data_IF_658293438781
#
_entry.id   IF_658293438781
#
_cell.length_a   1.000
_cell.length_b   1.000
_cell.length_c   1.000
_cell.angle_alpha   90.00
_cell.angle_beta   90.00
_cell.angle_gamma   90.00
#
_symmetry.space_group_name_H-M   'P 1'
#
loop_
_entity.id
_entity.type
_entity.pdbx_description
1 polymer ?
#
# COMPACT_ATOMS: atom_id res chain seq x y z
N UNK A 1 20.22 20.81 -6.60
CA UNK A 1 19.69 19.62 -5.84
C UNK A 1 18.31 19.56 -6.05
N UNK A 2 17.82 18.62 -7.30
CA UNK A 2 16.38 18.53 -7.95
C UNK A 2 16.46 17.19 -7.12
N UNK A 3 15.71 17.21 -5.88
CA UNK A 3 14.72 15.92 -5.05
C UNK A 3 14.18 15.09 -6.38
N UNK A 4 14.66 13.95 -6.55
CA UNK A 4 14.13 12.86 -7.51
C UNK A 4 12.52 12.46 -6.47
N UNK A 5 11.45 13.07 -7.09
CA UNK A 5 10.19 12.20 -7.15
C UNK A 5 9.91 10.79 -6.84
N UNK A 6 11.11 9.86 -7.56
CA UNK A 6 11.00 8.75 -7.76
C UNK A 6 11.04 7.59 -7.25
N UNK A 7 11.62 8.14 -5.77
CA UNK A 7 11.53 6.75 -4.96
C UNK A 7 10.61 7.50 -3.62
N UNK A 8 9.29 6.62 -3.57
CA UNK A 8 8.47 7.37 -2.39
C UNK A 8 9.09 6.76 -1.01
N UNK A 9 10.29 6.18 -1.02
CA UNK A 9 11.09 6.16 0.49
C UNK A 9 12.59 4.69 0.14
N UNK A 10 13.21 5.06 1.64
CA UNK A 10 14.00 4.61 1.09
C UNK A 10 14.48 4.16 2.74
N UNK A 11 15.19 2.67 2.53
CA UNK A 11 15.12 1.72 3.00
C UNK A 11 17.14 0.84 3.12
N UNK A 12 17.54 0.39 4.26
CA UNK A 12 18.71 -0.15 3.77
C UNK A 12 18.57 -1.65 3.23
N UNK A 13 18.58 -2.11 2.34
CA UNK A 13 18.82 -3.68 2.40
C UNK A 13 19.59 -4.61 3.31
N UNK A 14 18.82 -5.31 3.85
CA UNK A 14 18.82 -6.24 5.58
C UNK A 14 19.58 -5.03 6.19
N UNK A 15 18.71 -4.30 6.28
CA UNK A 15 19.29 -3.19 7.57
C UNK A 15 18.53 -3.27 8.84
N UNK A 16 17.80 -4.19 8.96
CA UNK A 16 16.70 -4.37 10.39
C UNK A 16 17.82 -5.04 11.60
N UNK A 17 18.70 -5.26 11.87
CA UNK A 17 19.51 -5.26 13.06
C UNK A 17 20.61 -5.13 12.93
N UNK A 18 21.13 -3.87 11.88
CA UNK A 18 22.26 -2.94 12.04
C UNK A 18 22.51 -1.69 12.43
N UNK A 19 23.55 -0.95 12.27
CA UNK A 19 23.15 0.50 12.52
C UNK A 19 22.52 0.99 11.91
N UNK A 20 22.14 0.27 10.80
CA UNK A 20 21.50 1.22 9.52
C UNK A 20 19.88 0.67 9.38
N UNK A 21 19.21 0.43 10.45
CA UNK A 21 17.61 0.30 11.02
C UNK A 21 16.84 1.50 10.62
N UNK A 22 16.98 2.03 9.39
CA UNK A 22 16.18 3.10 9.33
C UNK A 22 15.18 3.00 8.35
N UNK A 23 14.08 3.80 8.33
CA UNK A 23 13.42 3.61 6.73
C UNK A 23 12.71 5.37 6.80
N UNK A 24 12.76 5.83 5.74
CA UNK A 24 12.22 7.28 5.38
C UNK A 24 11.38 6.84 4.27
N UNK A 25 10.03 7.25 4.40
CA UNK A 25 8.55 7.01 3.71
C UNK A 25 7.60 8.10 3.63
N UNK A 26 8.00 9.06 2.08
CA UNK A 26 6.91 9.86 1.94
C UNK A 26 5.34 9.76 1.72
N UNK A 27 4.63 10.12 2.83
CA UNK A 27 2.71 10.21 3.01
C UNK A 27 2.47 11.01 1.98
N UNK A 28 1.37 10.78 1.55
CA UNK A 28 0.19 11.80 1.01
C UNK A 28 -1.20 11.21 1.85
N UNK A 29 -1.49 12.20 2.58
CA UNK A 29 -2.04 12.23 3.63
C UNK A 29 -3.73 11.54 2.99
N UNK A 30 -4.31 10.92 3.23
CA UNK A 30 -5.34 10.04 3.24
C UNK A 30 -5.50 9.23 1.86
N UNK A 31 -4.52 9.27 1.37
CA UNK A 31 -4.29 7.84 0.07
C UNK A 31 -4.31 6.58 0.70
N UNK A 32 -3.72 6.08 1.91
CA UNK A 32 -3.14 5.14 2.11
C UNK A 32 -1.54 4.47 1.29
N UNK A 33 -1.71 4.98 0.86
CA UNK A 33 -0.32 4.40 -0.45
C UNK A 33 0.92 4.04 0.58
N UNK A 34 1.41 4.95 1.69
CA UNK A 34 2.25 4.77 2.29
C UNK A 34 1.94 3.45 3.18
N UNK A 35 1.03 2.48 3.34
CA UNK A 35 0.89 1.06 3.65
C UNK A 35 1.87 0.51 2.64
N UNK A 36 1.66 0.50 1.15
CA UNK A 36 2.69 0.08 0.34
C UNK A 36 3.93 0.25 0.67
N UNK A 37 4.39 1.59 0.04
CA UNK A 37 5.68 1.89 -0.01
C UNK A 37 6.77 1.70 1.71
N UNK A 38 5.69 1.64 2.67
CA UNK A 38 6.53 1.00 4.53
C UNK A 38 6.69 -0.43 4.13
N UNK A 39 5.76 -1.19 3.56
CA UNK A 39 5.96 -2.97 3.30
C UNK A 39 7.08 -3.02 2.10
N UNK A 40 7.29 -2.14 1.09
CA UNK A 40 7.98 -2.22 -0.08
C UNK A 40 9.74 -2.03 1.31
N UNK A 41 9.18 -0.78 1.70
CA UNK A 41 11.17 -0.24 2.31
C UNK A 41 11.45 -1.27 3.62
N UNK A 42 10.16 -1.82 4.33
CA UNK A 42 10.56 -2.90 5.32
C UNK A 42 10.98 -4.33 5.18
N UNK A 43 10.35 -4.68 3.32
CA UNK A 43 11.01 -5.65 2.81
C UNK A 43 12.62 -5.74 2.47
N UNK A 44 13.22 -4.45 1.78
CA UNK A 44 14.22 -4.04 2.10
C UNK A 44 15.12 -4.18 3.24
N UNK A 45 14.78 -3.98 4.17
CA UNK A 45 15.01 -3.49 5.44
C UNK A 45 15.29 -5.25 6.17
N UNK A 46 14.21 -6.20 5.29
CA UNK A 46 14.41 -7.35 6.07
C UNK A 46 15.18 -8.41 4.87
N UNK A 47 15.90 -7.90 3.72
CA UNK A 47 16.89 -8.46 3.33
C UNK A 47 16.61 -8.50 1.45
N UNK A 48 15.32 -7.79 1.25
CA UNK A 48 14.99 -7.88 -0.12
C UNK A 48 15.83 -6.94 -1.10
N UNK A 49 16.63 -7.13 -2.37
CA UNK A 49 16.72 -6.74 -3.44
C UNK A 49 15.85 -6.31 -3.99
N UNK A 50 15.61 -5.02 -5.11
CA UNK A 50 14.32 -5.19 -6.37
C UNK A 50 14.27 -6.22 -6.83
N UNK A 51 12.66 -6.68 -7.07
CA UNK A 51 12.80 -8.09 -8.34
C UNK A 51 13.72 -7.66 -9.91
N UNK A 52 14.31 -8.61 -9.98
CA UNK A 52 15.25 -8.55 -10.88
C UNK A 52 16.82 -8.43 -10.95
N UNK A 53 16.81 -7.95 -9.74
CA UNK A 53 18.25 -7.17 -9.40
C UNK A 53 19.34 -8.50 -8.92
N UNK A 54 20.38 -8.36 -9.15
CA UNK A 54 21.58 -9.43 -8.50
C UNK A 54 21.35 -9.47 -6.84
N UNK A 55 22.30 -10.36 -6.35
CA UNK A 55 22.34 -10.21 -5.16
C UNK A 55 23.09 -9.05 -4.35
N UNK A 56 22.81 -8.88 -3.08
CA UNK A 56 23.00 -7.62 -2.54
C UNK A 56 24.71 -7.60 -1.98
N UNK A 57 25.56 -7.10 -2.89
CA UNK A 57 27.11 -7.41 -2.52
C UNK A 57 27.46 -7.32 -0.70
N UNK A 58 26.58 -6.66 0.16
CA UNK A 58 27.03 -6.74 1.32
C UNK A 58 26.74 -7.61 2.21
N UNK A 59 25.73 -8.70 1.68
CA UNK A 59 25.56 -9.84 2.47
C UNK A 59 25.87 -11.02 1.62
N UNK A 60 26.96 -11.84 2.07
CA UNK A 60 27.91 -12.81 1.39
C UNK A 60 26.29 -13.92 1.23
N UNK A 61 26.80 -14.57 0.25
CA UNK A 61 25.64 -15.83 -0.21
C UNK A 61 23.90 -15.79 -0.32
N UNK A 62 23.70 -14.18 -0.45
CA UNK A 62 22.50 -13.56 -0.70
C UNK A 62 22.05 -14.16 -2.25
N UNK A 63 20.87 -14.48 -2.20
CA UNK A 63 20.07 -14.93 -3.27
C UNK A 63 20.26 -13.99 -4.61
N UNK A 64 19.80 -12.94 -4.15
CA UNK A 64 18.97 -11.70 -5.08
C UNK A 64 17.70 -12.02 -5.52
N UNK A 65 17.11 -11.49 -6.52
CA UNK A 65 15.81 -11.16 -7.41
C UNK A 65 15.97 -11.65 -8.67
N UNK A 66 17.18 -12.27 -9.62
CA UNK A 66 16.95 -12.45 -11.03
C UNK A 66 15.71 -13.40 -11.61
N UNK A 67 15.68 -14.22 -10.72
CA UNK A 67 14.35 -15.06 -11.52
C UNK A 67 13.19 -14.47 -10.86
N UNK A 68 13.32 -13.23 -10.59
CA UNK A 68 11.52 -12.61 -10.45
C UNK A 68 11.89 -11.22 -10.76
N UNK A 69 11.08 -11.50 -12.48
CA UNK A 69 11.39 -10.08 -13.14
C UNK A 69 10.50 -8.85 -12.56
N UNK A 70 11.45 -8.21 -12.71
CA UNK A 70 10.42 -6.07 -12.51
C UNK A 70 9.13 -6.61 -12.89
N UNK A 71 8.59 -6.56 -14.15
CA UNK A 71 8.00 -6.51 -14.76
C UNK A 71 6.58 -7.28 -14.36
N UNK A 72 6.22 -8.50 -13.00
CA UNK A 72 5.62 -9.26 -12.56
C UNK A 72 4.95 -8.33 -11.66
N UNK A 73 5.73 -7.22 -11.13
CA UNK A 73 4.77 -6.29 -10.43
C UNK A 73 4.40 -6.22 -9.01
N UNK A 74 5.66 -7.04 -8.62
CA UNK A 74 5.21 -7.46 -7.00
C UNK A 74 5.76 -6.41 -5.91
N UNK A 75 5.36 -6.48 -4.57
CA UNK A 75 5.64 -5.12 -3.64
C UNK A 75 7.13 -4.88 -3.98
N UNK A 76 8.06 -5.55 -4.44
CA UNK A 76 9.32 -5.08 -4.81
C UNK A 76 9.67 -4.57 -5.98
N UNK A 77 8.41 -3.97 -6.59
CA UNK A 77 8.60 -3.08 -8.10
C UNK A 77 7.61 -2.22 -7.66
N UNK A 78 7.71 -0.87 -8.90
CA UNK A 78 7.06 0.03 -9.24
C UNK A 78 5.59 -0.42 -10.04
N UNK A 79 6.03 -1.29 -10.63
CA UNK A 79 4.73 -1.83 -11.62
C UNK A 79 3.46 -2.34 -10.97
N UNK A 80 2.63 -1.52 -11.09
CA UNK A 80 1.40 -1.68 -10.59
C UNK A 80 0.13 -1.85 -11.19
N UNK A 81 0.11 -3.95 -11.51
CA UNK A 81 -0.91 -3.84 -13.20
C UNK A 81 -2.16 -4.62 -12.50
N UNK A 82 -1.95 -5.43 -11.21
CA UNK A 82 -2.71 -6.53 -11.00
C UNK A 82 -2.87 -7.03 -9.69
N UNK A 83 -3.09 -7.99 -8.88
CA UNK A 83 -3.10 -7.79 -7.51
C UNK A 83 -1.63 -8.23 -7.23
N UNK A 84 -1.07 -9.04 -8.12
CA UNK A 84 0.50 -9.28 -7.27
C UNK A 84 1.58 -7.81 -6.43
N UNK A 85 1.05 -6.58 -6.95
CA UNK A 85 1.09 -5.63 -5.81
C UNK A 85 1.26 -5.98 -4.49
N UNK A 86 -0.17 -6.57 -4.13
CA UNK A 86 -0.05 -6.79 -2.57
C UNK A 86 0.57 -8.20 -1.98
N UNK A 87 1.47 -8.51 -2.37
CA UNK A 87 2.57 -9.13 -2.40
C UNK A 87 3.96 -9.32 -2.94
N UNK A 88 4.80 -9.97 -1.97
CA UNK A 88 6.38 -10.46 -1.92
C UNK A 88 6.61 -11.52 -3.08
N UNK A 89 7.41 -10.82 -4.24
CA UNK A 89 7.77 -12.17 -4.71
C UNK A 89 8.09 -13.48 -4.66
N UNK A 90 8.27 -14.54 -4.94
CA UNK A 90 8.69 -15.97 -4.41
C UNK A 90 10.78 -15.43 -3.94
N UNK A 91 11.15 -14.58 -4.52
CA UNK A 91 12.71 -14.22 -4.39
C UNK A 91 12.73 -13.89 -3.25
N UNK A 92 12.13 -12.25 -3.07
CA UNK A 92 11.76 -11.25 -1.76
C UNK A 92 11.50 -12.29 -0.77
N UNK A 93 10.80 -13.39 -0.99
CA UNK A 93 10.64 -13.96 0.19
C UNK A 93 12.23 -14.99 0.68
N UNK A 94 12.74 -15.53 -0.29
CA UNK A 94 13.75 -16.37 -0.43
C UNK A 94 14.83 -15.81 0.30
N UNK A 95 14.91 -14.28 0.05
CA UNK A 95 16.14 -13.28 0.45
C UNK A 95 15.50 -13.14 1.72
N UNK A 96 14.38 -13.02 2.31
CA UNK A 96 14.03 -12.87 3.65
C UNK A 96 14.42 -14.05 4.60
N UNK A 97 13.91 -15.16 3.69
CA UNK A 97 14.33 -16.41 4.97
C UNK A 97 15.91 -16.46 5.03
N UNK A 98 16.46 -16.24 3.70
CA UNK A 98 17.88 -16.10 3.58
C UNK A 98 18.83 -15.50 4.75
N UNK A 99 18.14 -13.86 4.97
CA UNK A 99 18.71 -13.03 5.71
C UNK A 99 18.65 -13.17 7.07
N UNK A 100 17.14 -13.74 7.26
CA UNK A 100 16.91 -14.24 9.18
C UNK A 100 17.42 -15.21 9.70
N UNK A 101 17.42 -16.19 8.40
CA UNK A 101 18.77 -17.07 9.37
C UNK A 101 19.80 -16.78 9.48
N UNK A 102 20.51 -15.83 9.24
CA UNK A 102 22.46 -15.38 9.86
C UNK A 102 21.96 -14.43 11.18
N UNK A 103 23.24 -15.23 11.81
CA UNK A 103 23.31 -14.91 12.72
C UNK A 103 23.54 -13.52 13.49
N UNK A 104 23.84 -12.91 12.56
CA UNK A 104 23.34 -11.12 13.17
C UNK A 104 21.86 -10.46 13.20
N UNK A 105 21.42 -11.78 12.29
CA UNK A 105 19.68 -11.10 12.00
C UNK A 105 18.90 -11.52 13.35
N UNK A 106 19.65 -12.07 14.66
CA UNK A 106 18.66 -12.67 15.79
C UNK A 106 17.86 -11.69 16.72
N UNK A 107 18.09 -10.42 16.22
CA UNK A 107 17.43 -8.93 16.72
C UNK A 107 16.18 -9.43 16.42
N UNK A 108 15.53 -9.90 15.22
CA UNK A 108 14.49 -9.93 14.82
C UNK A 108 13.42 -10.75 15.50
N UNK A 109 13.67 -11.63 16.25
CA UNK A 109 12.97 -13.08 16.75
C UNK A 109 12.95 -12.26 18.83
N UNK A 110 13.28 -11.63 18.96
CA UNK A 110 13.36 -11.14 20.29
C UNK A 110 12.91 -9.45 20.66
N UNK A 111 11.10 -9.77 21.13
CA UNK A 111 10.58 -8.41 20.93
C UNK A 111 10.65 -7.61 22.81
N UNK A 112 11.99 -6.89 22.35
CA UNK A 112 12.01 -5.77 23.79
C UNK A 112 11.06 -4.54 23.64
N UNK A 113 10.17 -3.87 22.59
CA UNK A 113 9.53 -3.13 22.74
C UNK A 113 8.74 -2.64 23.65
N UNK A 114 8.21 -3.92 24.78
CA UNK A 114 7.67 -3.59 26.19
C UNK A 114 6.22 -2.95 25.81
N UNK A 115 5.91 -2.62 24.53
CA UNK A 115 4.61 -2.14 23.73
C UNK A 115 3.99 -2.83 22.81
N UNK A 116 2.71 -2.55 22.77
CA UNK A 116 1.96 -3.36 22.07
C UNK A 116 1.11 -2.10 21.29
N UNK A 117 1.16 -1.35 19.88
CA UNK A 117 0.57 -1.09 19.43
C UNK A 117 -1.14 -1.20 18.84
N UNK A 118 -2.12 -0.32 19.77
CA UNK A 118 -3.48 -0.50 19.56
C UNK A 118 -3.76 -0.74 17.96
N UNK A 119 -4.35 -2.28 17.70
CA UNK A 119 -4.83 -2.55 16.37
C UNK A 119 -6.19 -1.72 15.77
N UNK A 120 -5.94 -0.96 14.70
CA UNK A 120 -7.58 -0.59 14.32
C UNK A 120 -8.76 -1.52 14.09
N UNK A 121 -9.78 -1.27 15.11
CA UNK A 121 -10.82 -1.98 14.32
C UNK A 121 -11.78 -1.57 13.25
N UNK A 122 -11.13 -0.55 12.56
CA UNK A 122 -11.70 -0.61 11.09
C UNK A 122 -10.25 -0.10 9.93
N UNK A 123 -11.19 -1.14 8.79
CA UNK A 123 -10.54 -1.30 7.31
C UNK A 123 -10.10 0.39 6.90
N UNK A 124 -8.64 0.50 6.20
CA UNK A 124 -8.71 1.83 5.58
C UNK A 124 -9.89 1.99 4.69
N UNK A 125 -10.80 1.69 3.83
CA UNK A 125 -11.88 1.97 3.57
C UNK A 125 -13.45 2.32 4.30
N UNK A 126 -13.09 1.86 5.50
CA UNK A 126 -13.99 2.47 6.65
C UNK A 126 -13.85 4.31 6.83
N UNK A 127 -12.67 4.45 6.88
CA UNK A 127 -12.31 5.59 7.24
C UNK A 127 -11.47 6.76 6.34
N UNK A 128 -12.20 6.28 4.97
CA UNK A 128 -11.95 7.09 3.59
C UNK A 128 -13.12 6.88 3.05
N UNK A 129 -13.74 8.00 2.58
CA UNK A 129 -14.87 8.16 1.69
C UNK A 129 -14.63 7.85 0.38
N UNK A 130 -15.10 7.19 -0.50
CA UNK A 130 -14.95 6.60 -1.97
C UNK A 130 -14.76 7.95 -2.70
N UNK A 131 -15.50 8.99 -1.94
CA UNK A 131 -15.53 10.61 -3.39
C UNK A 131 -13.85 10.68 -2.43
N UNK A 132 -13.15 10.79 -1.94
CA UNK A 132 -11.97 11.06 -1.16
C UNK A 132 -11.09 10.44 -2.22
N UNK A 133 -11.44 8.92 -2.09
CA UNK A 133 -10.88 7.91 -3.09
C UNK A 133 -10.13 8.18 -4.26
N UNK A 134 -11.05 8.78 -5.21
CA UNK A 134 -11.62 9.14 -6.56
C UNK A 134 -10.92 10.82 -6.50
N UNK A 135 -10.84 11.13 -5.60
CA UNK A 135 -10.25 12.70 -5.43
C UNK A 135 -8.85 12.64 -5.48
N UNK A 136 -8.40 11.83 -4.73
CA UNK A 136 -6.92 11.93 -4.49
C UNK A 136 -6.21 10.75 -5.76
N UNK A 137 -7.11 9.76 -5.99
CA UNK A 137 -5.99 8.91 -6.93
C UNK A 137 -6.29 9.72 -8.45
N UNK A 138 -6.76 10.76 -8.73
CA UNK A 138 -7.09 11.27 -9.71
C UNK A 138 -6.73 12.11 -10.28
N UNK A 139 -6.47 13.08 -8.86
CA UNK A 139 -6.17 14.85 -8.51
C UNK A 139 -4.81 15.59 -10.00
N UNK A 140 -3.94 14.40 -10.17
CA UNK A 140 -2.97 14.55 -11.15
C UNK A 140 -3.84 15.00 -12.88
N UNK A 141 -4.79 14.72 -12.63
CA UNK A 141 -6.05 15.05 -14.24
C UNK A 141 -6.62 16.54 -14.37
N UNK A 142 -6.36 16.85 -13.19
CA UNK A 142 -6.32 18.61 -12.74
C UNK A 142 -7.84 19.01 -12.74
N UNK A 143 -8.64 17.56 -12.56
CA UNK A 143 -10.04 17.84 -12.18
C UNK A 143 -10.65 17.24 -10.77
N UNK A 144 -11.77 17.52 -10.12
CA UNK A 144 -12.27 16.89 -8.93
C UNK A 144 -13.38 16.03 -9.49
N UNK A 145 -12.70 14.72 -9.11
CA UNK A 145 -13.34 13.53 -9.54
C UNK A 145 -14.27 12.92 -7.90
N UNK A 146 -15.21 12.34 -8.02
CA UNK A 146 -15.83 11.71 -7.32
C UNK A 146 -16.08 10.46 -7.58
N UNK A 147 -16.92 9.83 -6.70
CA UNK A 147 -17.53 8.06 -6.62
C UNK A 147 -18.79 8.56 -7.53
N UNK A 148 -19.23 7.64 -8.52
CA UNK A 148 -19.97 7.40 -9.64
C UNK A 148 -20.47 6.20 -9.08
N UNK A 149 -21.57 6.37 -8.62
CA UNK A 149 -22.39 4.76 -8.06
C UNK A 149 -23.84 4.78 -9.60
N UNK A 150 -23.42 5.31 -10.36
CA UNK A 150 -24.19 4.77 -11.18
C UNK A 150 -23.75 3.68 -11.92
N UNK A 151 -22.33 3.42 -11.84
CA UNK A 151 -21.63 2.21 -12.57
C UNK A 151 -21.03 1.27 -11.57
N UNK A 152 -21.18 -0.03 -11.79
CA UNK A 152 -20.66 -1.11 -10.96
C UNK A 152 -19.30 -1.15 -10.35
N UNK A 153 -18.54 -1.66 -9.52
CA UNK A 153 -17.27 -1.83 -9.66
C UNK A 153 -16.79 -2.82 -10.25
N UNK A 154 -15.87 -2.95 -11.14
CA UNK A 154 -14.91 -3.64 -11.81
C UNK A 154 -14.16 -4.40 -10.73
N UNK A 155 -14.16 -5.83 -9.83
CA UNK A 155 -13.27 -6.21 -8.60
C UNK A 155 -13.08 -5.10 -7.79
N UNK A 156 -12.00 -4.92 -7.62
CA UNK A 156 -11.82 -3.72 -6.31
C UNK A 156 -11.55 -2.20 -6.91
N UNK A 157 -12.07 -1.59 -7.85
CA UNK A 157 -12.05 -0.69 -8.97
C UNK A 157 -13.13 0.05 -8.80
N UNK A 158 -12.58 1.28 -8.00
CA UNK A 158 -13.88 2.18 -7.52
C UNK A 158 -13.76 3.28 -8.82
N UNK A 159 -15.35 3.17 -9.67
CA UNK A 159 -15.85 4.20 -10.76
C UNK A 159 -15.67 5.62 -9.93
N UNK A 160 -14.92 6.42 -10.83
CA UNK A 160 -15.35 7.93 -10.74
C UNK A 160 -15.34 8.70 -11.80
N UNK A 161 -16.45 10.26 -11.59
CA UNK A 161 -16.34 10.81 -12.71
C UNK A 161 -16.33 12.49 -12.27
N UNK A 162 -15.84 13.26 -13.08
CA UNK A 162 -15.93 14.98 -13.12
C UNK A 162 -16.57 15.16 -13.69
N UNK A 163 -17.43 16.57 -13.65
CA UNK A 163 -17.38 17.46 -14.31
C UNK A 163 -16.91 18.72 -14.88
N UNK A 164 -16.83 18.44 -16.22
CA UNK A 164 -15.51 19.53 -16.65
C UNK A 164 -16.16 20.70 -16.13
N UNK A 165 -15.50 22.19 -16.15
CA UNK A 165 -15.42 22.95 -15.36
C UNK A 165 -16.23 24.56 -16.79
N UNK A 166 -16.06 23.64 -17.50
CA UNK A 166 -16.51 24.49 -19.31
C UNK A 166 -17.78 24.36 -19.10
N UNK A 167 -18.81 23.93 -19.01
CA UNK A 167 -20.37 23.61 -19.00
C UNK A 167 -20.99 22.83 -20.69
N UNK A 168 -19.21 22.72 -21.58
CA UNK A 168 -19.41 22.40 -22.77
C UNK A 168 -19.22 21.21 -23.03
N UNK A 169 -18.27 20.21 -22.08
CA UNK A 169 -18.30 18.92 -22.82
C UNK A 169 -18.14 18.06 -21.82
N UNK A 170 -18.51 16.98 -22.55
CA UNK A 170 -18.47 15.49 -21.35
C UNK A 170 -18.00 15.13 -20.46
N UNK A 171 -18.77 14.34 -19.55
CA UNK A 171 -18.38 13.74 -18.35
C UNK A 171 -16.98 13.16 -18.29
N UNK A 172 -16.01 13.08 -17.40
CA UNK A 172 -15.01 12.73 -17.95
C UNK A 172 -15.11 12.04 -16.65
N UNK A 173 -14.52 10.60 -16.61
CA UNK A 173 -14.28 9.15 -16.64
C UNK A 173 -13.36 8.89 -15.89
N UNK A 174 -12.84 7.59 -14.82
CA UNK A 174 -12.08 7.15 -14.19
C UNK A 174 -12.11 6.13 -12.84
N UNK A 175 -10.91 5.22 -12.73
CA UNK A 175 -11.02 4.44 -11.98
C UNK A 175 -9.73 4.81 -11.07
N UNK A 176 -10.29 4.74 -9.22
CA UNK A 176 -9.28 4.21 -8.42
C UNK A 176 -9.60 2.72 -8.07
N UNK A 177 -8.28 2.70 -7.16
CA UNK A 177 -8.24 1.10 -6.57
C UNK A 177 -8.81 1.91 -5.15
N UNK A 178 -9.73 0.38 -4.82
CA UNK A 178 -10.60 0.55 -3.93
C UNK A 178 -9.19 0.42 -2.43
N UNK A 179 -9.64 0.86 -1.42
CA UNK A 179 -8.56 0.06 -0.30
C UNK A 179 -9.88 -0.82 0.05
N UNK A 180 -9.00 -1.47 1.54
CA UNK A 180 -9.32 -2.15 2.11
C UNK A 180 -10.97 -2.10 2.92
N UNK A 181 -12.08 -2.54 2.50
CA UNK A 181 -13.18 -2.08 3.66
C UNK A 181 -14.39 -2.14 2.71
N UNK A 182 -14.08 -1.50 1.85
CA UNK A 182 -15.45 -0.68 0.89
C UNK A 182 -16.30 -2.01 0.07
N UNK A 183 -17.67 -1.94 -0.12
CA UNK A 183 -18.32 -3.15 -0.28
C UNK A 183 -18.20 -2.86 -2.40
N UNK A 184 -18.28 -4.17 -2.74
CA UNK A 184 -18.24 -4.22 -3.87
C UNK A 184 -19.01 -4.87 -4.82
N UNK A 185 -20.61 -5.20 -4.45
CA UNK A 185 -21.65 -5.43 -4.76
C UNK A 185 -22.73 -4.53 -4.44
N UNK A 186 -23.61 -4.99 -4.88
CA UNK A 186 -24.76 -4.09 -4.49
C UNK A 186 -25.44 -4.59 -3.46
N UNK A 187 -25.38 -5.71 -3.51
CA UNK A 187 -25.87 -6.42 -2.07
C UNK A 187 -25.40 -6.36 -0.91
N UNK A 188 -23.91 -5.79 -0.74
CA UNK A 188 -23.55 -5.84 0.13
C UNK A 188 -22.22 -7.06 1.14
N UNK A 189 -22.76 -8.16 0.35
CA UNK A 189 -22.33 -9.26 0.90
C UNK A 189 -20.49 -9.90 0.51
N UNK A 190 -20.39 -9.17 -0.72
CA UNK A 190 -19.03 -9.03 -0.81
C UNK A 190 -18.10 -7.19 -0.32
N UNK A 191 -16.79 -7.83 -0.19
CA UNK A 191 -15.70 -6.71 0.59
C UNK A 191 -14.25 -6.46 0.00
N UNK A 192 -13.90 -5.47 -0.38
CA UNK A 192 -12.52 -5.34 -0.75
C UNK A 192 -11.32 -5.73 0.03
N UNK A 193 -10.57 -6.53 -0.38
CA UNK A 193 -9.90 -6.96 0.49
C UNK A 193 -8.23 -7.31 -0.55
N UNK A 194 -7.00 -6.64 -0.43
CA UNK A 194 -5.98 -6.98 -1.72
C UNK A 194 -6.43 -6.76 -2.84
N UNK A 195 -7.12 -5.67 -3.67
CA UNK A 195 -7.71 -5.77 -4.51
C UNK A 195 -8.64 -7.02 -4.83
N UNK A 196 -9.25 -7.32 -4.48
CA UNK A 196 -10.43 -8.98 -5.23
C UNK A 196 -11.44 -8.51 -3.97
N UNK A 197 -12.32 -8.61 -4.71
CA UNK A 197 -13.86 -8.52 -4.09
C UNK A 197 -14.32 -9.92 -3.81
N UNK A 198 -14.37 -10.25 -2.17
CA UNK A 198 -14.01 -11.69 -1.88
C UNK A 198 -15.59 -11.31 -0.28
N UNK A 199 -15.88 -12.84 -0.23
CA UNK A 199 -17.12 -12.98 0.56
C UNK A 199 -16.87 -11.97 2.16
N UNK A 200 -17.68 -11.06 2.09
CA UNK A 200 -17.37 -10.35 3.96
C UNK A 200 -17.83 -11.61 4.86
N UNK A 201 -16.51 -11.70 5.55
CA UNK A 201 -16.63 -12.68 6.54
C UNK A 201 -16.95 -11.95 8.17
N UNK A 202 -17.37 -10.90 7.87
CA UNK A 202 -18.06 -9.97 9.42
C UNK A 202 -19.02 -9.13 8.90
N UNK A 203 -19.79 -8.26 9.87
CA UNK A 203 -20.15 -7.43 10.00
C UNK A 203 -19.15 -6.29 9.94
N UNK A 204 -18.69 -5.42 9.75
CA UNK A 204 -17.39 -4.36 10.03
C UNK A 204 -18.42 -3.20 10.03
N UNK A 205 -17.99 -2.74 11.51
CA UNK A 205 -18.31 -1.44 12.10
C UNK A 205 -18.19 -0.83 11.37
N UNK A 206 -19.10 0.87 10.94
CA UNK A 206 -18.55 1.84 10.55
C UNK A 206 -17.87 2.83 11.07
N UNK A 207 -16.85 3.69 10.64
CA UNK A 207 -15.69 4.31 11.85
C UNK A 207 -17.05 5.67 11.41
N UNK A 208 -17.42 6.31 13.03
CA UNK A 208 -17.55 7.58 12.74
C UNK A 208 -16.53 8.41 14.02
N UNK A 209 -16.47 9.59 13.26
CA UNK A 209 -15.27 10.15 13.77
C UNK A 209 -15.90 10.82 15.30
N UNK A 210 -15.00 10.93 16.08
CA UNK A 210 -15.69 11.47 17.05
C UNK A 210 -15.63 12.71 17.22
N UNK A 211 -16.27 13.50 17.62
CA UNK A 211 -16.45 15.20 17.28
C UNK A 211 -15.29 15.62 18.45
N UNK A 212 -14.65 16.19 17.55
CA UNK A 212 -13.08 16.84 18.82
C UNK A 212 -13.80 17.74 20.21
N UNK A 213 -13.32 16.65 21.27
CA UNK A 213 -13.75 17.48 22.35
C UNK A 213 -13.18 19.07 22.97
N UNK A 214 -13.80 19.89 22.74
CA UNK A 214 -13.23 20.88 23.17
C UNK A 214 -12.42 20.86 24.72
N UNK A 215 -11.04 21.16 24.32
CA UNK A 215 -10.61 20.99 25.76
C UNK A 215 -10.57 22.75 26.00
N UNK A 216 -11.47 22.74 26.64
CA UNK A 216 -11.19 24.11 27.26
C UNK A 216 -10.23 24.03 28.02
N UNK A 217 -9.33 25.92 27.59
CA UNK A 217 -8.01 25.60 28.31
C UNK A 217 -8.11 26.21 29.87
#
# INVERSE_FOLDING_TARGET
>A
NRLDCSTGGVAYVAGACTIYRQSIIEDRPWSFDIVRAMAHEVGHSLGCVHDGEPPAKRVRGHPGATECPWSMGYIMSYVQRDNREYHFSPCCVAQIQYVTALTPYRCLFENSSHKEVEKSRFLPGHIVTLNRICDIALRHRGSRFRYDGSRPYDQCRVPCRSRTSDGRSQNQFGTAKALDGPTCTASGDMVCIRGRCVPSKRRFVTWRPQKAGTQRR
#
